data_IF_752077045680
#
_entry.id   IF_752077045680
#
_cell.length_a   1.000
_cell.length_b   1.000
_cell.length_c   1.000
_cell.angle_alpha   90.00
_cell.angle_beta   90.00
_cell.angle_gamma   90.00
#
_symmetry.space_group_name_H-M   'P 1'
#
loop_
_entity.id
_entity.type
_entity.pdbx_description
1 polymer ?
#
# COMPACT_ATOMS: atom_id res chain seq x y z
N UNK A 1 18.04 16.53 -2.28
CA UNK A 1 17.30 14.74 -3.52
C UNK A 1 17.02 13.81 -3.10
N UNK A 2 17.69 13.49 -1.72
CA UNK A 2 17.30 12.32 -0.76
C UNK A 2 15.70 12.16 -0.20
N UNK A 3 15.39 13.68 0.20
CA UNK A 3 13.82 13.68 0.86
C UNK A 3 12.80 13.81 -0.29
N UNK A 4 12.89 13.64 -1.70
CA UNK A 4 12.37 13.66 -2.58
C UNK A 4 11.86 11.84 -2.65
N UNK A 5 13.03 11.33 -2.56
CA UNK A 5 12.74 9.77 -2.52
C UNK A 5 11.89 9.22 -0.99
N UNK A 6 12.64 9.66 -0.15
CA UNK A 6 11.89 9.48 1.24
C UNK A 6 10.00 9.63 1.61
N UNK A 7 10.13 11.02 0.80
CA UNK A 7 8.75 11.27 0.66
C UNK A 7 7.51 10.47 -0.47
N UNK A 8 8.34 9.99 -1.50
CA UNK A 8 7.81 8.62 -2.23
C UNK A 8 7.78 7.31 -1.22
N UNK A 9 8.80 6.80 -0.65
CA UNK A 9 8.70 6.18 -0.27
C UNK A 9 7.63 6.31 1.51
N UNK A 10 7.12 6.76 1.74
CA UNK A 10 6.04 7.20 2.98
C UNK A 10 4.89 6.98 2.09
N UNK A 11 5.09 8.11 0.92
CA UNK A 11 3.27 7.92 0.38
C UNK A 11 3.01 6.14 -0.48
N UNK A 12 4.00 5.74 -1.48
CA UNK A 12 3.79 4.29 -1.52
C UNK A 12 3.59 3.14 -0.08
N UNK A 13 4.33 3.48 1.20
CA UNK A 13 3.81 2.78 2.20
C UNK A 13 2.54 3.11 2.36
N UNK A 14 1.99 4.30 2.75
CA UNK A 14 0.90 4.57 3.28
C UNK A 14 -0.02 3.99 2.36
N UNK A 15 -0.05 4.15 0.84
CA UNK A 15 -0.93 3.11 -0.27
C UNK A 15 -0.94 1.93 0.24
N UNK A 16 0.36 1.24 0.27
CA UNK A 16 0.22 -0.22 0.07
C UNK A 16 -0.39 -1.06 1.81
N UNK A 17 -0.10 0.16 2.92
CA UNK A 17 -1.00 0.00 4.13
C UNK A 17 -2.48 0.08 3.84
N UNK A 18 -2.87 1.02 3.01
CA UNK A 18 -4.45 1.05 2.77
C UNK A 18 -4.92 -0.07 1.98
N UNK A 19 -4.30 -0.91 1.13
CA UNK A 19 -4.43 -2.04 0.69
C UNK A 19 -4.59 -3.38 1.36
N UNK A 20 -3.71 -3.13 2.17
CA UNK A 20 -3.35 -4.62 3.36
C UNK A 20 -4.82 -4.49 3.78
N UNK A 21 -5.30 -3.62 4.45
CA UNK A 21 -6.23 -3.37 5.34
C UNK A 21 -7.23 -3.28 4.74
N UNK A 22 -7.80 -3.23 2.78
CA UNK A 22 -9.18 -3.66 2.49
C UNK A 22 -9.03 -4.59 1.33
N UNK A 23 -7.87 -5.38 1.47
CA UNK A 23 -8.42 -6.65 0.69
C UNK A 23 -8.41 -8.21 1.76
N UNK A 24 -8.16 -7.63 3.22
CA UNK A 24 -9.00 -9.12 4.17
C UNK A 24 -10.50 -8.90 4.06
N UNK A 25 -11.05 -7.57 3.72
CA UNK A 25 -12.47 -7.39 3.74
C UNK A 25 -12.99 -7.59 2.61
N UNK A 26 -12.29 -7.36 1.25
CA UNK A 26 -13.10 -7.48 -0.48
C UNK A 26 -13.23 -9.33 -0.06
N UNK A 27 -11.87 -9.60 0.77
CA UNK A 27 -12.13 -11.63 0.69
C UNK A 27 -13.13 -11.86 0.88
N UNK A 28 -13.62 -11.61 2.44
CA UNK A 28 -14.28 -11.66 3.44
C UNK A 28 -15.90 -11.70 2.34
N UNK A 29 -16.40 -10.46 1.74
CA UNK A 29 -17.14 -10.14 1.17
C UNK A 29 -17.48 -11.02 -0.13
N UNK A 30 -16.76 -11.52 -0.87
CA UNK A 30 -16.11 -12.34 -1.76
C UNK A 30 -17.01 -13.97 -1.31
N UNK A 31 -16.46 -13.90 -0.28
CA UNK A 31 -16.11 -15.50 0.05
C UNK A 31 -18.34 -15.55 0.39
N UNK A 32 -18.11 -14.36 1.07
CA UNK A 32 -20.19 -14.45 1.38
C UNK A 32 -21.09 -14.58 0.62
N UNK A 33 -20.22 -13.84 -0.55
CA UNK A 33 -21.28 -13.78 -1.57
C UNK A 33 -21.07 -15.33 -2.54
N UNK A 34 -20.12 -16.03 -2.68
CA UNK A 34 -20.27 -17.18 -3.18
C UNK A 34 -20.73 -18.25 -2.05
N UNK A 35 -20.52 -18.04 -0.75
CA UNK A 35 -22.07 -18.81 0.25
C UNK A 35 -23.26 -18.94 -0.42
N UNK A 36 -23.70 -17.83 -0.48
CA UNK A 36 -24.72 -17.43 -0.72
C UNK A 36 -25.33 -17.66 -2.27
N UNK A 37 -24.32 -17.77 -3.43
CA UNK A 37 -24.49 -18.42 -4.43
C UNK A 37 -24.51 -19.98 -4.23
N UNK A 38 -23.95 -20.26 -3.16
CA UNK A 38 -23.88 -22.12 -3.32
C UNK A 38 -24.79 -22.82 -2.06
N UNK A 39 -25.70 -21.50 -1.84
CA UNK A 39 -26.95 -22.37 -1.09
C UNK A 39 -27.93 -21.51 -2.09
N UNK A 40 -27.93 -21.10 -2.70
CA UNK A 40 -29.37 -20.58 -3.75
C UNK A 40 -29.15 -22.16 -4.90
N UNK A 41 -27.87 -22.46 -4.94
CA UNK A 41 -27.84 -23.32 -6.14
C UNK A 41 -28.33 -24.64 -5.62
N UNK A 42 -27.98 -25.11 -4.14
CA UNK A 42 -28.33 -26.68 -3.44
C UNK A 42 -29.55 -26.46 -2.65
N UNK A 43 -30.69 -25.45 -3.27
CA UNK A 43 -31.76 -25.28 -2.51
C UNK A 43 -31.88 -25.76 -0.95
N UNK A 44 -30.70 -24.96 -0.24
CA UNK A 44 -30.29 -25.82 0.95
C UNK A 44 -31.40 -24.81 2.22
N UNK A 45 -31.85 -25.14 3.65
CA UNK A 45 -32.87 -24.64 3.99
C UNK A 45 -33.09 -23.21 4.49
N UNK A 46 -33.92 -22.84 5.01
CA UNK A 46 -33.77 -21.23 5.41
C UNK A 46 -32.55 -20.89 6.26
N UNK A 47 -32.14 -20.13 5.94
CA UNK A 47 -30.72 -19.36 6.61
C UNK A 47 -31.00 -18.50 8.33
N UNK A 48 -31.63 -18.89 9.12
CA UNK A 48 -31.59 -18.15 10.37
C UNK A 48 -29.50 -17.08 10.57
N UNK A 49 -29.66 -15.85 10.23
CA UNK A 49 -28.46 -15.58 10.92
C UNK A 49 -29.43 -14.39 11.78
N UNK A 50 -27.88 -13.54 12.68
CA UNK A 50 -28.29 -12.36 13.65
C UNK A 50 -28.00 -11.50 12.59
N UNK A 51 -28.64 -10.24 12.37
CA UNK A 51 -28.60 -8.83 11.64
C UNK A 51 -28.42 -7.49 12.84
N UNK A 52 -26.72 -6.89 12.24
CA UNK A 52 -26.67 -5.97 13.29
C UNK A 52 -27.65 -5.00 12.78
N UNK A 53 -28.42 -4.35 13.58
CA UNK A 53 -28.85 -3.14 13.88
C UNK A 53 -28.12 -1.81 14.22
N UNK A 54 -27.43 -2.37 15.09
CA UNK A 54 -26.17 -1.77 15.96
C UNK A 54 -25.24 -1.73 16.59
N UNK A 55 -24.19 -1.22 16.81
CA UNK A 55 -23.05 -1.84 17.36
C UNK A 55 -23.20 -3.03 18.62
N UNK A 56 -24.07 -2.73 19.17
CA UNK A 56 -25.03 -3.76 20.16
C UNK A 56 -26.05 -4.58 20.31
N UNK A 57 -26.78 -4.09 19.06
CA UNK A 57 -28.21 -4.78 18.58
C UNK A 57 -27.90 -5.27 17.54
N UNK A 58 -28.83 -7.04 18.40
CA UNK A 58 -28.40 -7.91 16.83
C UNK A 58 -30.11 -8.20 16.58
N UNK A 59 -30.74 -8.35 15.25
CA UNK A 59 -32.09 -8.78 15.62
C UNK A 59 -31.89 -10.63 14.60
N UNK A 60 -32.91 -11.70 15.06
CA UNK A 60 -32.46 -12.86 14.54
C UNK A 60 -34.02 -12.25 13.48
N UNK A 61 -33.25 -13.05 12.26
CA UNK A 61 -33.64 -12.92 11.05
C UNK A 61 -33.55 -14.42 10.05
N UNK A 62 -34.23 -14.27 9.43
CA UNK A 62 -34.54 -15.87 8.51
C UNK A 62 -34.57 -15.19 7.24
N UNK A 63 -33.78 -16.10 6.48
CA UNK A 63 -33.35 -16.05 5.35
C UNK A 63 -33.94 -17.09 3.71
N UNK A 64 -34.49 -16.86 2.99
CA UNK A 64 -35.07 -17.50 2.43
C UNK A 64 -34.11 -17.69 1.16
N UNK A 65 -33.69 -18.70 0.32
CA UNK A 65 -32.90 -18.89 -0.30
C UNK A 65 -33.33 -18.32 -2.07
N UNK A 66 -34.41 -18.66 -1.55
CA UNK A 66 -35.51 -17.57 -3.01
C UNK A 66 -35.66 -16.47 -2.86
N UNK A 67 -35.62 -15.43 -1.90
CA UNK A 67 -35.67 -14.24 -1.63
C UNK A 67 -34.34 -13.17 -2.25
N UNK A 68 -32.98 -14.39 -2.21
CA UNK A 68 -31.59 -13.76 -2.55
C UNK A 68 -30.91 -13.89 -3.75
N UNK A 69 -31.59 -13.14 -4.62
CA UNK A 69 -31.51 -13.04 -5.92
C UNK A 69 -30.25 -11.66 -6.32
N UNK A 70 -30.68 -10.98 -5.78
CA UNK A 70 -29.71 -9.45 -5.51
C UNK A 70 -29.17 -9.56 -4.42
N UNK A 71 -27.68 -8.50 -4.49
CA UNK A 71 -26.95 -8.37 -3.15
C UNK A 71 -26.86 -7.03 -3.36
N UNK A 72 -26.98 -5.89 -2.07
CA UNK A 72 -26.42 -4.59 -2.15
C UNK A 72 -25.20 -3.98 -1.99
N UNK A 73 -24.57 -3.70 -2.97
CA UNK A 73 -22.83 -3.39 -2.52
C UNK A 73 -22.44 -1.66 -2.35
N UNK A 74 -21.90 -1.27 -1.69
CA UNK A 74 -21.43 -0.23 -1.38
C UNK A 74 -20.40 0.34 -1.88
N UNK A 75 -20.46 1.39 -3.28
CA UNK A 75 -19.64 1.54 -4.52
C UNK A 75 -18.82 2.59 -3.48
N UNK A 76 -19.28 3.14 -2.30
CA UNK A 76 -18.82 4.78 -1.69
C UNK A 76 -19.15 5.92 -2.49
N UNK A 77 -18.69 6.74 -2.34
CA UNK A 77 -19.89 8.54 -2.21
C UNK A 77 -21.29 8.65 -2.11
N UNK A 78 -21.51 7.59 -1.06
CA UNK A 78 -23.26 7.32 -0.53
C UNK A 78 -23.92 6.83 -1.51
N UNK A 79 -23.29 5.79 -3.00
CA UNK A 79 -23.98 5.28 -3.46
C UNK A 79 -24.05 3.61 -2.93
N UNK A 80 -25.07 3.08 -3.22
CA UNK A 80 -25.44 1.67 -3.03
C UNK A 80 -25.94 1.67 -4.48
N UNK A 81 -25.73 0.02 -5.06
CA UNK A 81 -26.54 -0.27 -6.32
C UNK A 81 -26.89 -2.12 -5.54
N UNK A 82 -27.75 -2.34 -5.98
CA UNK A 82 -28.22 -3.65 -6.32
C UNK A 82 -27.59 -4.32 -7.79
N UNK A 83 -27.03 -5.68 -6.96
CA UNK A 83 -26.16 -6.78 -8.29
C UNK A 83 -26.35 -7.96 -8.31
N UNK A 84 -26.83 -8.57 -9.56
CA UNK A 84 -27.16 -9.99 -9.24
C UNK A 84 -26.23 -10.62 -8.84
N UNK A 85 -26.07 -11.86 -7.59
CA UNK A 85 -25.28 -12.49 -7.20
C UNK A 85 -24.25 -13.27 -8.38
N UNK A 86 -24.37 -13.67 -9.45
CA UNK A 86 -22.95 -13.47 -10.11
C UNK A 86 -22.01 -12.49 -10.69
N UNK A 87 -23.06 -11.24 -11.32
CA UNK A 87 -22.14 -10.06 -11.24
C UNK A 87 -21.70 -9.74 -10.57
N UNK A 88 -22.14 -9.37 -8.80
CA UNK A 88 -21.50 -9.36 -7.65
C UNK A 88 -20.10 -9.95 -8.03
N UNK A 89 -19.96 -11.21 -7.74
CA UNK A 89 -18.90 -12.35 -7.85
C UNK A 89 -17.82 -11.98 -8.56
N UNK A 90 -18.38 -11.78 -10.51
CA UNK A 90 -17.42 -11.32 -11.01
C UNK A 90 -16.94 -10.11 -10.59
N UNK A 91 -17.57 -9.38 -10.23
CA UNK A 91 -16.89 -8.07 -9.87
C UNK A 91 -16.06 -7.64 -8.69
N UNK A 92 -16.28 -8.52 -7.83
CA UNK A 92 -15.36 -8.51 -6.81
C UNK A 92 -14.33 -9.21 -6.68
N UNK A 93 -14.28 -10.82 -7.34
CA UNK A 93 -13.01 -11.25 -8.11
C UNK A 93 -11.70 -10.20 -9.28
N UNK A 94 -12.52 -9.51 -10.08
CA UNK A 94 -11.99 -8.73 -10.75
C UNK A 94 -11.27 -7.38 -9.56
N UNK A 95 -11.64 -7.42 -8.74
CA UNK A 95 -11.10 -5.85 -7.65
C UNK A 95 -10.27 -6.56 -7.08
N UNK A 96 -10.64 -7.68 -6.71
CA UNK A 96 -9.59 -8.40 -5.74
C UNK A 96 -8.11 -8.51 -6.27
N UNK A 97 -8.78 -9.43 -7.51
CA UNK A 97 -7.26 -9.40 -8.06
C UNK A 97 -6.12 -8.03 -8.81
N UNK A 98 -7.36 -7.17 -9.18
CA UNK A 98 -6.47 -5.50 -9.16
C UNK A 98 -5.37 -4.97 -7.71
N UNK A 99 -6.67 -5.57 -6.89
CA UNK A 99 -6.04 -5.01 -5.39
C UNK A 99 -4.91 -5.64 -5.32
N UNK A 100 -4.67 -6.98 -5.42
CA UNK A 100 -3.75 -7.85 -5.14
C UNK A 100 -2.21 -7.71 -5.89
N UNK A 101 -2.77 -7.39 -7.73
CA UNK A 101 -1.52 -6.94 -8.36
C UNK A 101 -1.38 -5.52 -7.96
N UNK A 102 -2.30 -4.53 -7.63
CA UNK A 102 -1.17 -3.06 -6.92
C UNK A 102 -0.87 -3.45 -5.72
N UNK A 103 -1.23 -3.67 -4.75
CA UNK A 103 -0.22 -4.69 -3.81
C UNK A 103 0.92 -5.26 -3.99
N UNK A 104 1.27 -5.52 -4.95
CA UNK A 104 2.72 -6.30 -5.39
C UNK A 104 3.69 -5.18 -6.06
N UNK A 105 2.42 -4.73 -6.84
CA UNK A 105 3.46 -3.29 -7.25
C UNK A 105 3.98 -2.07 -6.42
N UNK A 106 3.35 -2.21 -5.10
CA UNK A 106 3.66 -1.66 -4.49
C UNK A 106 4.88 -1.81 -3.52
N UNK A 107 4.68 -3.05 -3.46
CA UNK A 107 5.92 -3.44 -2.45
C UNK A 107 7.24 -3.55 -3.40
N UNK A 108 6.97 -4.05 -4.68
CA UNK A 108 8.29 -3.82 -5.71
C UNK A 108 8.89 -2.38 -5.94
N UNK A 109 7.87 -1.46 -6.11
CA UNK A 109 8.03 -0.09 -5.71
C UNK A 109 8.68 0.17 -4.52
N UNK A 110 8.10 -0.05 -3.51
CA UNK A 110 8.75 -0.02 -1.95
C UNK A 110 10.28 -0.53 -1.91
N UNK A 111 10.42 -1.74 -2.66
CA UNK A 111 11.88 -2.20 -2.27
C UNK A 111 13.24 -1.10 -3.60
N UNK A 112 12.44 -1.03 -4.54
CA UNK A 112 13.70 -0.06 -5.83
C UNK A 112 13.45 1.20 -4.50
N UNK A 113 12.69 1.93 -4.05
CA UNK A 113 13.04 3.14 -3.42
C UNK A 113 14.02 3.49 -2.00
N UNK A 114 14.02 1.65 -1.74
CA UNK A 114 14.60 2.13 -0.65
C UNK A 114 16.35 1.53 -1.28
N UNK A 115 16.67 0.61 -2.07
CA UNK A 115 17.51 0.44 -2.75
C UNK A 115 18.55 1.97 -3.46
N UNK A 116 17.16 2.73 -3.77
CA UNK A 116 17.85 3.74 -3.95
C UNK A 116 18.16 5.00 -3.39
N UNK A 117 17.07 5.09 -2.33
CA UNK A 117 18.00 5.65 -0.93
C UNK A 117 19.02 5.40 -0.57
N UNK A 118 19.14 4.41 -0.13
CA UNK A 118 20.67 4.07 0.21
C UNK A 118 21.59 3.88 -0.85
N UNK A 119 21.54 4.05 -2.32
CA UNK A 119 22.34 4.25 -3.13
C UNK A 119 22.88 6.01 -3.42
N UNK A 120 21.92 6.38 -3.08
CA UNK A 120 22.06 7.92 -2.86
C UNK A 120 22.28 8.64 -1.87
N UNK A 121 22.46 8.08 -0.44
CA UNK A 121 23.13 8.19 0.65
C UNK A 121 24.51 7.70 0.94
N UNK A 122 25.04 6.76 0.16
CA UNK A 122 26.27 6.06 0.05
C UNK A 122 27.15 7.19 -1.22
N UNK A 123 26.52 7.26 -2.08
CA UNK A 123 27.09 9.10 -3.39
C UNK A 123 27.47 9.78 -2.60
N UNK A 124 26.95 10.18 -1.96
CA UNK A 124 26.71 11.68 -1.58
C UNK A 124 27.49 11.85 -0.49
N UNK A 125 27.64 10.72 0.39
CA UNK A 125 28.74 10.76 1.65
C UNK A 125 29.81 10.20 1.14
N UNK A 126 30.22 9.61 0.02
CA UNK A 126 31.16 9.34 -1.23
C UNK A 126 31.99 10.78 -1.60
N UNK A 127 31.09 11.42 -1.96
CA UNK A 127 30.92 12.84 -2.73
C UNK A 127 31.51 13.93 -1.22
N UNK A 128 30.55 14.09 -0.09
CA UNK A 128 31.11 14.52 0.95
C UNK A 128 32.85 14.02 1.38
N UNK A 129 32.85 12.55 1.20
CA UNK A 129 34.55 12.50 1.97
C UNK A 129 35.49 13.59 0.86
N UNK A 130 35.20 13.30 -0.50
CA UNK A 130 36.47 13.35 -1.22
C UNK A 130 36.54 15.14 -1.49
N UNK A 131 35.31 15.57 -1.24
CA UNK A 131 35.18 17.09 -1.30
C UNK A 131 36.17 17.59 0.52
N UNK A 132 36.00 16.87 1.10
CA UNK A 132 36.87 16.86 2.45
C UNK A 132 38.13 16.71 2.29
N UNK A 133 38.46 16.08 1.65
CA UNK A 133 39.99 15.45 1.39
C UNK A 133 40.56 16.81 0.62
N UNK A 134 39.75 16.77 -0.36
CA UNK A 134 40.50 17.74 -1.27
C UNK A 134 40.63 19.15 -0.43
N UNK A 135 39.74 20.14 -0.02
CA UNK A 135 39.66 21.05 0.77
C UNK A 135 40.70 21.20 2.01
N UNK A 136 41.47 19.42 2.54
CA UNK A 136 42.43 19.42 3.20
C UNK A 136 43.77 19.26 2.45
N UNK A 137 43.52 18.87 1.56
CA UNK A 137 44.95 19.17 0.63
C UNK A 137 45.52 20.36 0.35
N UNK A 138 44.54 21.25 -0.30
CA UNK A 138 44.30 22.63 -0.63
C UNK A 138 44.69 23.72 0.45
N UNK A 139 44.58 23.50 1.91
CA UNK A 139 45.10 23.98 3.13
C UNK A 139 45.84 23.39 3.64
N UNK A 140 47.17 22.32 3.29
CA UNK A 140 48.15 22.04 3.93
C UNK A 140 49.20 22.67 2.49
N UNK A 141 48.65 22.43 1.34
CA UNK A 141 49.69 23.37 0.24
C UNK A 141 49.49 24.53 0.39
N UNK A 142 48.51 25.16 0.59
CA UNK A 142 48.75 27.00 0.93
C UNK A 142 49.42 27.43 2.10
N UNK A 143 49.65 26.18 3.56
CA UNK A 143 50.14 26.28 4.36
C UNK A 143 51.90 25.83 4.45
N UNK A 144 52.12 25.08 3.37
CA UNK A 144 53.44 24.60 3.15
C UNK A 144 53.86 25.54 2.06
N UNK A 145 53.31 26.74 1.09
CA UNK A 145 53.57 27.64 0.34
C UNK A 145 54.04 29.13 1.68
N UNK A 146 53.36 29.23 2.56
CA UNK A 146 53.32 30.17 3.08
C UNK A 146 54.68 29.84 4.25
N UNK A 147 54.76 28.59 4.36
CA UNK A 147 56.02 28.47 5.38
C UNK A 147 57.55 28.82 4.36
N UNK A 148 57.31 28.12 3.08
CA UNK A 148 58.34 28.01 2.44
C UNK A 148 59.02 29.72 1.33
N UNK A 149 58.05 30.04 1.96
CA UNK A 149 58.21 31.92 1.11
C UNK A 149 58.51 32.70 2.72
N UNK A 150 58.34 32.56 3.91
CA UNK A 150 58.80 32.80 4.99
C UNK A 150 60.34 32.75 5.62
N UNK A 151 60.69 31.26 4.89
CA UNK A 151 61.74 31.17 5.24
C UNK A 151 63.40 31.48 4.17
N UNK A 152 62.69 31.95 2.82
CA UNK A 152 62.42 32.48 1.93
C UNK A 152 63.58 34.29 2.19
N UNK A 153 62.72 34.76 2.89
CA UNK A 153 62.70 36.11 3.28
C UNK A 153 63.60 36.59 4.43
N UNK A 154 64.52 35.21 4.98
CA UNK A 154 65.34 35.44 5.89
C UNK A 154 66.56 35.24 5.76
#
# INVERSE_FOLDING_TARGET
MISKYQFMEVNTQRRGQGLREKIPDIKKTLEMVKFLKMRRDNNGDALETNFELNDTLYARATIDPADTEEVYLWLGANVMLAYPIDEAEAMLDEKLSVAETTLAHCEEDLEFLREQITTLEVATARVYNWDVVQRRKEKAEGTEAINENTQRAA
#
